data_IF_477201861264
#
_entry.id   IF_477201861264
#
_cell.length_a   1.000
_cell.length_b   1.000
_cell.length_c   1.000
_cell.angle_alpha   90.00
_cell.angle_beta   90.00
_cell.angle_gamma   90.00
#
_symmetry.space_group_name_H-M   'P 1'
#
loop_
_entity.id
_entity.type
_entity.pdbx_description
1 polymer ?
#
# COMPACT_ATOMS: atom_id res chain seq x y z
N UNK A 1 9.46 -16.07 -6.66
CA UNK A 1 8.94 -14.90 -7.31
C UNK A 1 9.25 -14.09 -5.72
N UNK A 2 10.22 -12.49 -5.88
CA UNK A 2 10.32 -12.03 -4.68
C UNK A 2 9.01 -10.80 -4.26
N UNK A 3 8.69 -10.76 -3.80
CA UNK A 3 7.58 -9.40 -3.34
C UNK A 3 8.38 -8.75 -2.22
N UNK A 4 7.90 -7.28 -2.65
CA UNK A 4 8.03 -6.32 -1.20
C UNK A 4 6.88 -5.77 -0.62
N UNK A 5 6.92 -5.85 0.35
CA UNK A 5 5.71 -5.76 1.71
C UNK A 5 5.83 -4.14 2.15
N UNK A 6 4.98 -3.39 1.59
CA UNK A 6 5.39 -2.00 2.03
C UNK A 6 4.84 -1.94 3.31
N UNK A 7 5.22 -1.17 4.34
CA UNK A 7 4.78 -1.13 5.83
C UNK A 7 4.28 0.22 6.42
N UNK A 8 3.20 0.29 6.82
CA UNK A 8 3.30 2.06 7.25
C UNK A 8 3.74 1.30 8.81
N UNK A 9 3.82 2.78 10.14
CA UNK A 9 4.41 3.19 11.17
C UNK A 9 2.87 2.02 11.99
N UNK A 10 1.72 1.66 11.70
CA UNK A 10 1.41 0.72 12.91
C UNK A 10 1.45 0.12 13.80
N UNK A 11 1.46 0.02 15.13
CA UNK A 11 2.31 -0.98 16.01
C UNK A 11 2.01 -2.38 16.03
N UNK A 12 0.81 -2.57 14.72
CA UNK A 12 0.73 -3.93 14.47
C UNK A 12 1.61 -4.43 13.53
N UNK A 13 2.37 -4.08 12.85
CA UNK A 13 3.19 -4.38 11.99
C UNK A 13 4.70 -4.46 13.34
N UNK A 14 4.82 -4.71 14.25
CA UNK A 14 6.41 -5.28 14.51
C UNK A 14 6.68 -6.57 14.35
N UNK A 15 8.24 -6.46 14.00
CA UNK A 15 8.73 -7.95 13.41
C UNK A 15 8.74 -8.91 14.22
N UNK A 16 8.31 -8.91 15.45
CA UNK A 16 8.66 -10.28 16.32
C UNK A 16 7.27 -10.66 15.96
N UNK A 17 6.18 -10.77 15.79
CA UNK A 17 4.35 -10.98 15.34
C UNK A 17 4.64 -11.89 14.66
N UNK A 18 5.66 -11.70 13.16
CA UNK A 18 5.37 -12.16 11.79
C UNK A 18 6.77 -12.65 10.87
N UNK A 19 7.11 -13.87 10.79
CA UNK A 19 8.13 -14.55 10.17
C UNK A 19 8.08 -14.53 8.67
N UNK A 20 8.98 -13.86 8.47
CA UNK A 20 8.65 -12.83 6.72
C UNK A 20 9.52 -14.01 6.09
N UNK A 21 9.54 -14.90 5.14
CA UNK A 21 10.57 -15.64 4.65
C UNK A 21 11.44 -14.73 3.68
N UNK A 22 12.73 -15.33 3.96
CA UNK A 22 14.25 -14.76 3.54
C UNK A 22 13.95 -14.21 1.48
N UNK A 23 12.90 -14.59 0.77
CA UNK A 23 12.45 -14.68 -0.86
C UNK A 23 11.76 -13.05 -0.65
N UNK A 24 11.14 -12.50 0.73
CA UNK A 24 10.65 -11.04 0.48
C UNK A 24 11.21 -10.13 1.12
N UNK A 25 10.83 -8.99 0.68
CA UNK A 25 12.03 -7.67 1.37
C UNK A 25 10.25 -6.91 2.14
N UNK A 26 10.89 -6.34 3.24
CA UNK A 26 10.33 -5.69 3.96
C UNK A 26 10.64 -3.85 3.39
N UNK A 27 9.73 -3.28 3.18
CA UNK A 27 10.32 -1.18 3.11
C UNK A 27 8.64 -0.88 4.01
N UNK A 28 9.62 -0.18 5.31
CA UNK A 28 8.93 0.49 6.58
C UNK A 28 8.86 1.97 5.70
N UNK A 29 7.65 2.40 5.64
CA UNK A 29 7.60 3.86 5.50
C UNK A 29 7.74 4.87 6.64
N UNK A 30 8.38 5.87 6.02
CA UNK A 30 8.64 7.04 7.19
C UNK A 30 7.47 7.43 8.14
N UNK A 31 7.20 7.71 9.66
CA UNK A 31 6.33 7.87 10.12
C UNK A 31 5.06 8.93 9.99
N UNK A 32 3.85 8.34 9.88
CA UNK A 32 3.03 9.64 9.57
C UNK A 32 3.29 10.21 8.00
N UNK A 33 3.25 9.39 7.25
CA UNK A 33 3.52 9.83 5.63
C UNK A 33 2.24 8.94 4.82
N UNK A 34 1.18 9.23 5.09
CA UNK A 34 -0.09 8.29 4.13
C UNK A 34 0.23 8.95 2.48
N UNK A 35 1.03 10.26 1.81
CA UNK A 35 1.08 10.23 0.94
C UNK A 35 1.95 9.37 -0.05
N UNK A 36 2.53 8.82 0.85
CA UNK A 36 3.33 7.84 -0.33
C UNK A 36 2.93 6.38 0.33
N UNK A 37 1.78 6.17 0.80
CA UNK A 37 1.38 5.03 1.31
C UNK A 37 0.29 4.40 0.14
N UNK A 38 0.58 3.17 -0.71
CA UNK A 38 -0.07 3.05 -1.94
C UNK A 38 -1.83 3.17 -1.13
N UNK A 39 -1.75 2.06 -0.22
CA UNK A 39 -3.07 1.58 0.58
C UNK A 39 -4.40 2.62 1.17
N UNK A 40 -3.38 4.31 1.46
CA UNK A 40 -3.63 4.95 1.60
C UNK A 40 -4.43 5.78 0.39
N UNK A 41 -4.04 5.70 -0.37
CA UNK A 41 -4.66 6.03 -1.87
C UNK A 41 -5.52 5.37 -1.93
N UNK A 42 -5.51 4.42 -2.47
CA UNK A 42 -6.60 3.17 -2.62
C UNK A 42 -7.83 3.42 -1.58
N UNK A 43 -7.54 4.02 -0.72
CA UNK A 43 -8.77 4.03 0.37
C UNK A 43 -9.10 5.39 0.50
N UNK A 44 -8.42 6.03 0.34
CA UNK A 44 -8.84 7.74 -0.84
C UNK A 44 -10.03 7.50 -1.96
N UNK A 45 -9.46 6.83 -3.10
CA UNK A 45 -9.90 6.34 -4.02
C UNK A 45 -11.45 6.02 -3.68
N UNK A 46 -11.43 4.67 -2.44
CA UNK A 46 -12.99 4.45 -2.66
C UNK A 46 -13.97 4.97 -1.52
N UNK A 47 -13.19 6.19 -0.79
CA UNK A 47 -13.78 6.77 -0.21
C UNK A 47 -14.83 7.74 -1.23
N UNK A 48 -13.94 8.60 -1.95
CA UNK A 48 -14.03 9.36 -2.41
C UNK A 48 -15.22 9.25 -3.46
N UNK A 49 -15.25 7.50 -4.42
CA UNK A 49 -15.96 7.52 -5.01
C UNK A 49 -17.52 6.51 -4.92
N UNK A 50 -17.34 5.30 -3.88
CA UNK A 50 -18.15 4.42 -3.30
C UNK A 50 -18.84 4.47 -2.03
N UNK A 51 -17.94 5.40 -1.08
CA UNK A 51 -18.07 5.68 0.54
C UNK A 51 -18.50 6.16 1.23
N UNK A 52 -18.41 7.59 0.68
CA UNK A 52 -18.85 8.81 0.89
C UNK A 52 -19.95 9.30 1.09
N UNK A 53 -20.69 9.95 2.10
CA UNK A 53 -21.83 10.27 2.71
C UNK A 53 -22.57 9.60 2.57
N UNK A 54 -22.79 7.88 2.82
CA UNK A 54 -23.36 6.58 2.76
C UNK A 54 -23.91 6.65 4.81
N UNK A 55 -24.97 7.17 4.78
CA UNK A 55 -26.12 6.31 5.95
C UNK A 55 -25.75 4.50 5.71
N UNK A 56 -25.08 3.88 6.75
CA UNK A 56 -24.74 2.64 6.61
C UNK A 56 -25.66 1.91 8.28
N UNK A 57 -26.61 1.08 7.80
CA UNK A 57 -27.34 0.85 9.03
C UNK A 57 -26.40 -0.29 10.02
N UNK A 58 -25.59 -0.96 9.59
CA UNK A 58 -24.91 -1.83 10.63
C UNK A 58 -23.35 -2.36 10.10
N UNK A 59 -23.07 -3.30 10.72
CA UNK A 59 -21.76 -3.36 10.18
C UNK A 59 -21.73 -4.55 8.98
N UNK A 60 -22.44 -5.37 8.67
CA UNK A 60 -22.94 -6.51 7.29
C UNK A 60 -22.73 -5.14 6.48
N UNK A 61 -23.98 -3.97 6.53
CA UNK A 61 -24.16 -3.19 5.45
C UNK A 61 -22.73 -2.46 5.32
N UNK A 62 -21.87 -1.58 5.70
CA UNK A 62 -20.57 -1.47 5.92
C UNK A 62 -19.80 -2.54 4.86
N UNK A 63 -19.79 -3.38 5.39
CA UNK A 63 -18.47 -4.62 5.45
C UNK A 63 -19.16 -4.97 3.28
N UNK A 64 -20.47 -5.37 3.06
CA UNK A 64 -20.88 -5.25 1.45
C UNK A 64 -20.39 -3.93 1.21
N UNK A 65 -21.14 -3.27 1.50
CA UNK A 65 -20.27 -1.60 0.64
C UNK A 65 -18.82 -1.22 0.58
N UNK A 66 -17.74 -1.97 1.14
CA UNK A 66 -16.51 -1.66 0.81
C UNK A 66 -15.96 -3.01 0.37
N UNK A 67 -16.55 -4.39 0.23
CA UNK A 67 -16.40 -5.60 -0.71
C UNK A 67 -16.95 -5.01 -2.07
N UNK A 68 -18.23 -4.20 -2.65
CA UNK A 68 -18.75 -3.87 -3.92
C UNK A 68 -17.67 -3.24 -3.96
N UNK A 69 -17.05 -2.20 -3.17
CA UNK A 69 -16.43 -0.68 -3.81
C UNK A 69 -15.28 -1.17 -3.75
N UNK A 70 -14.54 -2.07 -3.15
CA UNK A 70 -13.33 -3.01 -4.23
C UNK A 70 -13.61 -3.71 -5.14
N UNK A 71 -14.51 -4.61 -4.97
CA UNK A 71 -14.54 -5.21 -6.12
C UNK A 71 -14.28 -4.18 -7.61
N UNK A 72 -15.15 -3.51 -7.52
CA UNK A 72 -15.13 -2.34 -8.74
C UNK A 72 -13.84 -1.81 -8.91
N UNK A 73 -13.14 -1.93 -8.23
CA UNK A 73 -11.60 -1.32 -8.08
C UNK A 73 -10.53 -2.27 -9.33
N UNK A 74 -11.48 -3.64 -8.67
CA UNK A 74 -10.47 -4.83 -9.49
C UNK A 74 -11.08 -4.55 -11.12
N UNK A 75 -12.41 -4.50 -11.58
CA UNK A 75 -12.64 -4.54 -12.56
C UNK A 75 -12.06 -3.40 -13.19
N UNK A 76 -12.01 -2.10 -13.14
CA UNK A 76 -11.24 -0.73 -13.76
C UNK A 76 -9.97 -1.41 -14.03
N UNK A 77 -9.73 -1.88 -15.26
CA UNK A 77 -8.24 -2.06 -15.81
C UNK A 77 -7.48 -0.95 -15.69
N UNK A 78 -6.39 -1.05 -15.08
CA UNK A 78 -5.27 -0.05 -14.69
C UNK A 78 -5.58 0.67 -13.08
N UNK A 79 -6.65 0.88 -12.89
CA UNK A 79 -6.86 1.30 -11.63
C UNK A 79 -5.86 1.06 -10.43
N UNK A 80 -5.81 -0.28 -9.71
CA UNK A 80 -4.69 -0.56 -9.28
C UNK A 80 -3.13 -0.22 -9.59
N UNK A 81 -2.59 -0.07 -10.85
CA UNK A 81 -1.48 -0.16 -11.07
C UNK A 81 -1.27 1.40 -10.83
N UNK A 82 -2.48 2.60 -11.53
CA UNK A 82 -2.08 4.12 -10.92
C UNK A 82 -2.25 4.11 -9.24
N UNK A 83 -2.84 3.31 -8.61
CA UNK A 83 -3.15 4.17 -7.21
C UNK A 83 -1.96 3.82 -6.49
N UNK A 84 -1.91 2.40 -6.81
CA UNK A 84 -0.41 1.40 -6.02
C UNK A 84 0.82 1.95 -6.94
N UNK A 85 1.13 3.17 -8.03
CA UNK A 85 2.48 2.82 -8.58
C UNK A 85 3.39 3.73 -7.32
N UNK A 86 4.51 2.81 -7.85
CA UNK A 86 5.79 2.72 -6.71
C UNK A 86 6.54 4.29 -7.25
N UNK A 87 6.25 4.95 -8.27
CA UNK A 87 6.38 6.27 -8.07
C UNK A 87 6.31 7.31 -7.41
N UNK A 88 6.26 7.13 -6.26
CA UNK A 88 5.58 8.03 -5.42
C UNK A 88 6.43 7.48 -3.97
N UNK A 89 7.59 6.33 -4.41
CA UNK A 89 8.47 6.22 -3.41
C UNK A 89 9.99 6.28 -4.21
N UNK A 90 10.18 6.36 -5.23
CA UNK A 90 11.58 6.53 -6.50
C UNK A 90 11.27 8.33 -5.62
N UNK A 91 10.55 8.70 -5.69
CA UNK A 91 10.77 10.41 -5.71
C UNK A 91 11.23 11.52 -4.59
N UNK A 92 10.93 10.48 -3.25
CA UNK A 92 10.64 10.96 -2.07
C UNK A 92 11.93 11.17 -1.42
N UNK A 93 12.71 10.53 -1.95
CA UNK A 93 14.44 10.14 -1.33
C UNK A 93 15.07 9.17 0.40
N UNK A 94 13.81 8.42 0.16
CA UNK A 94 13.89 7.72 1.36
C UNK A 94 14.67 6.77 1.46
N UNK A 95 15.24 6.19 0.22
CA UNK A 95 16.50 5.52 -0.22
C UNK A 95 17.87 5.69 0.58
N UNK A 96 18.03 6.73 1.65
CA UNK A 96 19.14 7.35 2.04
C UNK A 96 19.45 6.62 3.52
N UNK A 97 18.24 6.07 3.99
CA UNK A 97 18.70 5.67 5.70
C UNK A 97 18.12 4.14 5.58
N UNK A 98 19.46 3.34 5.21
CA UNK A 98 19.57 1.79 5.97
C UNK A 98 18.99 0.39 5.20
N UNK A 99 19.30 0.87 3.86
CA UNK A 99 18.55 -0.29 3.35
C UNK A 99 20.10 -0.90 2.87
N UNK A 100 21.12 -1.89 3.11
CA UNK A 100 22.29 -2.78 2.65
C UNK A 100 22.27 -2.82 0.85
N UNK A 101 23.50 -2.56 0.47
CA UNK A 101 24.38 -2.10 -0.46
C UNK A 101 23.42 -3.74 -1.67
N UNK A 102 22.27 -4.40 -1.09
CA UNK A 102 21.76 -5.21 -2.38
C UNK A 102 20.30 -4.56 -3.47
N UNK A 103 20.21 -3.60 -3.41
CA UNK A 103 18.58 -2.78 -4.18
C UNK A 103 19.60 -1.72 -4.42
N UNK A 104 20.60 -1.52 -4.93
CA UNK A 104 21.08 -0.52 -5.88
C UNK A 104 20.77 -1.10 -7.63
N UNK A 105 21.33 -2.45 -7.27
CA UNK A 105 20.66 -3.23 -8.51
C UNK A 105 19.06 -2.63 -9.26
N UNK A 106 18.08 -2.93 -8.27
CA UNK A 106 16.95 -2.89 -8.32
C UNK A 106 16.30 -1.87 -8.86
N UNK A 107 17.01 -0.58 -8.58
CA UNK A 107 16.81 1.14 -8.95
C UNK A 107 17.19 0.79 -10.23
N UNK A 108 18.12 0.55 -11.21
CA UNK A 108 18.87 0.23 -11.99
C UNK A 108 18.34 -0.56 -13.31
N UNK A 109 17.23 -1.89 -12.35
CA UNK A 109 16.26 -2.65 -13.12
C UNK A 109 15.37 -2.00 -13.79
N UNK A 110 14.97 -1.27 -13.74
CA UNK A 110 13.11 -0.82 -13.80
C UNK A 110 13.43 0.62 -14.47
N UNK A 111 14.46 1.08 -14.25
CA UNK A 111 15.01 2.35 -15.37
C UNK A 111 14.65 1.68 -17.33
#
# INVERSE_FOLDING_TARGET
MRAVLVLDQSGWHDAQAVLVPETNALLPLPPLSPRVNPMARVWQYLRERSLSHRMLADYEAALEAVCRASIRVLDERGCLTILAAYQNLTASGIFCAGITEQESELGAAIA
#
